data_IF_644675547175
#
_entry.id   IF_644675547175
#
_cell.length_a   1.000
_cell.length_b   1.000
_cell.length_c   1.000
_cell.angle_alpha   90.00
_cell.angle_beta   90.00
_cell.angle_gamma   90.00
#
_symmetry.space_group_name_H-M   'P 1'
#
loop_
_entity.id
_entity.type
_entity.pdbx_description
1 polymer ?
#
# COMPACT_ATOMS: atom_id res chain seq x y z
N UNK A 1 10.76 -5.18 8.55
CA UNK A 1 9.57 -4.91 7.59
C UNK A 1 8.44 -4.98 7.95
N UNK A 2 7.81 -4.25 8.15
CA UNK A 2 6.41 -4.34 8.61
C UNK A 2 5.25 -3.45 7.65
N UNK A 3 4.07 -3.99 7.66
CA UNK A 3 2.81 -4.02 6.73
C UNK A 3 1.82 -3.01 7.58
N UNK A 4 1.45 -1.85 7.43
CA UNK A 4 -0.03 -1.09 7.88
C UNK A 4 -1.23 -0.91 6.82
N UNK A 5 -1.45 -1.56 7.06
CA UNK A 5 -3.11 -1.19 6.22
C UNK A 5 -4.06 -0.56 6.76
N UNK A 6 -4.18 0.41 5.96
CA UNK A 6 -5.06 1.47 6.13
C UNK A 6 -6.42 1.94 5.60
N UNK A 7 -7.65 1.49 6.60
CA UNK A 7 -9.06 2.41 5.82
C UNK A 7 -9.13 3.45 5.96
N UNK A 8 -8.34 4.07 6.33
CA UNK A 8 -8.42 5.93 5.79
C UNK A 8 -6.93 6.44 5.22
N UNK A 9 -7.32 7.41 4.78
CA UNK A 9 -6.12 8.40 4.47
C UNK A 9 -5.06 9.08 5.09
N UNK A 10 -4.04 8.83 5.20
CA UNK A 10 -2.90 9.08 6.35
C UNK A 10 -2.09 10.70 5.35
N UNK A 11 -1.59 10.06 4.33
CA UNK A 11 -0.75 10.96 3.73
C UNK A 11 -1.17 11.78 2.45
N UNK A 12 -1.17 13.33 2.63
CA UNK A 12 -1.56 13.72 1.06
C UNK A 12 -1.19 13.36 -0.26
N UNK A 13 0.08 12.32 -0.14
CA UNK A 13 0.26 12.18 -1.70
C UNK A 13 -1.17 11.12 -2.09
N UNK A 14 -1.20 10.90 -3.72
CA UNK A 14 -1.42 11.04 -4.47
C UNK A 14 -1.56 8.77 -4.71
N UNK A 15 -0.28 8.72 -4.11
CA UNK A 15 0.37 7.34 -3.81
C UNK A 15 -0.41 6.07 -2.64
N UNK A 16 -0.77 5.69 -3.08
CA UNK A 16 -1.89 4.55 -2.42
C UNK A 16 -1.06 3.37 -1.05
N UNK A 17 0.53 3.37 -1.85
CA UNK A 17 1.43 2.95 -1.39
C UNK A 17 2.72 3.58 -1.20
N UNK A 18 2.86 3.89 0.27
CA UNK A 18 4.20 5.18 0.75
C UNK A 18 5.24 4.13 1.57
N UNK A 19 6.09 4.27 2.05
CA UNK A 19 7.09 3.75 2.78
C UNK A 19 7.79 4.53 3.56
N UNK A 20 7.75 4.13 5.03
CA UNK A 20 9.06 4.63 5.86
C UNK A 20 10.15 3.89 6.53
N UNK A 21 11.82 4.45 6.09
CA UNK A 21 12.38 3.33 6.84
C UNK A 21 13.54 4.76 7.85
N UNK A 22 14.35 4.02 8.41
CA UNK A 22 15.21 4.56 9.15
C UNK A 22 16.51 5.35 8.05
N UNK A 23 17.00 6.30 8.27
CA UNK A 23 17.96 7.66 7.25
C UNK A 23 18.84 7.97 8.40
N UNK A 24 20.38 7.34 8.40
CA UNK A 24 21.30 8.66 8.98
C UNK A 24 21.68 9.77 7.94
N UNK A 25 21.26 10.73 8.63
CA UNK A 25 21.34 12.12 8.02
C UNK A 25 23.18 12.23 7.86
N UNK A 26 24.10 11.90 8.72
CA UNK A 26 25.09 12.04 8.76
C UNK A 26 25.96 11.40 7.52
N UNK A 27 25.58 10.22 7.27
CA UNK A 27 25.88 9.46 6.38
C UNK A 27 25.65 9.39 4.88
N UNK A 28 24.15 10.01 4.96
CA UNK A 28 22.74 10.02 3.99
C UNK A 28 23.12 8.26 3.28
N UNK A 29 22.54 7.51 4.62
CA UNK A 29 22.57 6.18 4.11
C UNK A 29 20.99 5.97 4.70
N UNK A 30 20.24 5.42 3.79
CA UNK A 30 19.09 4.70 4.16
C UNK A 30 19.71 2.99 5.02
N UNK A 31 18.86 2.83 6.23
CA UNK A 31 19.07 1.73 6.97
C UNK A 31 18.14 0.95 6.65
N UNK A 32 17.68 0.55 5.63
CA UNK A 32 16.56 0.00 5.07
C UNK A 32 15.93 -1.41 5.78
N UNK A 33 17.18 -2.38 5.38
CA UNK A 33 17.33 -3.73 6.36
C UNK A 33 16.88 -3.93 7.58
N UNK A 34 17.03 -2.45 8.61
CA UNK A 34 16.63 -2.57 10.34
C UNK A 34 15.39 -2.42 10.25
N UNK A 35 14.14 -1.28 9.60
CA UNK A 35 13.25 -0.80 9.68
C UNK A 35 12.61 -0.22 8.60
N UNK A 36 12.15 -0.73 8.00
CA UNK A 36 10.69 -0.20 6.85
C UNK A 36 9.56 -0.29 7.65
N UNK A 37 8.61 0.73 7.06
CA UNK A 37 6.97 0.43 7.54
C UNK A 37 6.71 1.04 5.85
N UNK A 38 5.74 0.13 5.34
CA UNK A 38 4.85 0.17 4.59
C UNK A 38 3.64 0.65 4.76
N UNK A 39 2.64 1.71 4.23
CA UNK A 39 1.44 2.20 4.42
C UNK A 39 0.64 2.01 2.90
N UNK A 40 -0.22 0.96 3.40
CA UNK A 40 -1.38 0.66 2.13
C UNK A 40 -2.70 1.67 2.04
N UNK A 41 -2.69 2.32 1.57
CA UNK A 41 -4.09 3.39 2.25
C UNK A 41 -5.07 2.98 0.77
N UNK A 42 -6.09 2.13 1.92
CA UNK A 42 -7.15 1.65 0.74
C UNK A 42 -7.97 2.23 0.24
N UNK A 43 -8.92 3.69 1.21
CA UNK A 43 -9.69 4.33 0.06
C UNK A 43 -8.86 5.33 -1.17
N UNK A 44 -7.44 5.60 -1.30
CA UNK A 44 -6.83 5.83 -2.30
C UNK A 44 -7.09 4.82 -3.48
N UNK A 45 -7.11 3.76 -3.19
CA UNK A 45 -7.89 3.25 -4.57
C UNK A 45 -8.73 3.44 -5.32
N UNK A 46 -9.56 4.31 -4.84
CA UNK A 46 -10.50 4.99 -5.67
C UNK A 46 -10.47 5.71 -6.70
N UNK A 47 -9.50 6.58 -6.39
CA UNK A 47 -9.33 7.71 -6.67
C UNK A 47 -7.61 7.02 -8.36
N UNK A 48 -7.71 5.88 -8.19
CA UNK A 48 -7.29 4.89 -9.24
C UNK A 48 -7.90 4.90 -10.77
N UNK A 49 -8.38 5.62 -11.20
CA UNK A 49 -9.43 5.86 -12.54
C UNK A 49 -8.44 5.54 -13.47
N UNK A 50 -8.05 3.93 -13.80
CA UNK A 50 -7.78 3.66 -15.28
C UNK A 50 -6.02 3.39 -15.07
N UNK A 51 -5.53 3.63 -14.79
CA UNK A 51 -4.36 3.21 -14.75
C UNK A 51 -3.61 1.60 -13.31
N UNK A 52 -2.90 0.95 -14.27
CA UNK A 52 -2.12 -0.22 -13.83
C UNK A 52 -3.48 -1.16 -12.95
N UNK A 53 -4.15 -1.73 -14.02
CA UNK A 53 -4.67 -3.07 -13.23
C UNK A 53 -3.84 -4.12 -13.49
N UNK A 54 -2.56 -4.45 -13.54
CA UNK A 54 -1.80 -5.34 -13.56
C UNK A 54 -0.24 -5.10 -13.22
N UNK A 55 -0.88 -4.15 -11.53
CA UNK A 55 0.43 -4.03 -10.71
C UNK A 55 -0.19 -5.22 -9.29
N UNK A 56 0.64 -6.43 -8.79
CA UNK A 56 0.21 -7.35 -7.82
C UNK A 56 0.20 -6.89 -6.66
N UNK A 57 0.79 -5.44 -6.12
CA UNK A 57 0.39 -4.17 -4.92
C UNK A 57 -0.99 -4.09 -5.37
N UNK A 58 -2.01 -3.52 -6.10
CA UNK A 58 -3.26 -3.08 -6.38
C UNK A 58 -3.95 -4.66 -6.35
N UNK A 59 -3.80 -5.82 -7.09
CA UNK A 59 -4.67 -6.90 -6.75
C UNK A 59 -5.03 -7.41 -5.77
N UNK A 60 -4.02 -7.61 -4.70
CA UNK A 60 -3.62 -7.63 -2.95
C UNK A 60 -4.73 -6.67 -2.09
N UNK A 61 -4.08 -5.20 -2.19
CA UNK A 61 -5.11 -4.75 -2.14
C UNK A 61 -6.53 -4.21 -2.14
N UNK A 62 -7.13 -4.60 -3.55
CA UNK A 62 -8.28 -4.79 -3.82
C UNK A 62 -9.12 -6.24 -3.09
N UNK A 63 -8.33 -6.88 -2.76
CA UNK A 63 -8.76 -8.51 -2.39
C UNK A 63 -8.66 -7.87 -0.72
N UNK A 64 -7.58 -7.26 0.01
CA UNK A 64 -7.86 -6.67 1.60
C UNK A 64 -9.18 -5.61 1.62
N UNK A 65 -9.60 -4.73 0.60
CA UNK A 65 -10.23 -3.85 0.16
C UNK A 65 -12.05 -4.95 0.45
N UNK A 66 -12.13 -6.31 0.18
CA UNK A 66 -13.41 -6.74 -0.52
C UNK A 66 -14.41 -6.61 0.52
N UNK A 67 -15.84 -6.32 0.31
CA UNK A 67 -16.60 -5.57 1.24
C UNK A 67 -17.47 -7.11 1.29
N UNK A 68 -17.54 -8.03 0.08
CA UNK A 68 -18.40 -9.20 -0.17
C UNK A 68 -17.79 -10.32 0.09
N UNK A 69 -18.40 -11.33 -0.05
CA UNK A 69 -17.95 -12.67 -0.23
C UNK A 69 -17.02 -13.13 -2.04
N UNK A 70 -18.71 -12.85 -2.50
CA UNK A 70 -18.56 -13.01 -3.46
C UNK A 70 -17.28 -11.82 -4.51
N UNK A 71 -16.95 -10.94 -4.00
CA UNK A 71 -15.78 -9.92 -4.63
C UNK A 71 -14.44 -10.90 -3.83
N UNK A 72 -14.52 -11.35 -2.60
CA UNK A 72 -13.59 -11.79 -2.21
C UNK A 72 -13.11 -13.10 -3.04
N UNK A 73 -13.87 -13.90 -3.36
CA UNK A 73 -13.80 -15.29 -4.37
C UNK A 73 -13.30 -14.88 -5.52
N UNK A 74 -13.95 -13.99 -6.06
CA UNK A 74 -13.62 -13.64 -7.79
C UNK A 74 -12.02 -12.68 -7.44
N UNK A 75 -11.28 -12.14 -6.57
CA UNK A 75 -10.60 -11.56 -6.39
C UNK A 75 -9.22 -12.51 -5.70
N UNK A 76 -9.72 -13.56 -5.32
CA UNK A 76 -8.86 -15.21 -5.03
C UNK A 76 -8.48 -15.75 -6.20
N UNK A 77 -9.04 -15.99 -7.21
CA UNK A 77 -8.81 -17.08 -8.04
C UNK A 77 -7.85 -16.07 -9.10
#
# INVERSE_FOLDING_TARGET
>A
MTIVILDDTYCDSDDFHTWSGLHDCRQKIVISDLIEVHFLELPKLHNLSGQDTDNDCIKWMKFFNAKTKEELIMLSE
#
